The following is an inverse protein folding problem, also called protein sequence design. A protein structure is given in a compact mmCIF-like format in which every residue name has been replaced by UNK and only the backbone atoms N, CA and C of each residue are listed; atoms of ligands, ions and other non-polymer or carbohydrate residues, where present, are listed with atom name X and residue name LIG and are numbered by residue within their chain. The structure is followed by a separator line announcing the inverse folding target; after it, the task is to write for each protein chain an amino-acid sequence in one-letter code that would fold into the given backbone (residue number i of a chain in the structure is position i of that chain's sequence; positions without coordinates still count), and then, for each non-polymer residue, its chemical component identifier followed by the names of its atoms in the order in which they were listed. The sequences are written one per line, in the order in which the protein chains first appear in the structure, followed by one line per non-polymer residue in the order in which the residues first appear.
data_IF_347075812772
#
_entry.id   IF_347075812772
#
_cell.length_a   1.000
_cell.length_b   1.000
_cell.length_c   1.000
_cell.angle_alpha   90.00
_cell.angle_beta   90.00
_cell.angle_gamma   90.00
#
_symmetry.space_group_name_H-M   'P 1'
#
loop_
_entity.id
_entity.type
_entity.pdbx_description
1 polymer ?
#
# COMPACT_ATOMS: atom_id res chain seq x y z
N UNK A 1 4.77 -23.78 -2.52
CA UNK A 1 5.79 -24.64 -2.56
C UNK A 1 6.51 -24.62 -0.89
N UNK A 2 6.61 -25.77 -0.76
CA UNK A 2 7.31 -25.63 0.93
C UNK A 2 8.09 -27.04 0.85
N UNK A 3 9.72 -26.64 1.58
CA UNK A 3 10.94 -26.61 1.56
C UNK A 3 10.52 -28.43 1.83
N UNK A 4 11.34 -29.07 1.36
CA UNK A 4 11.15 -31.02 2.14
C UNK A 4 11.86 -30.57 3.97
N UNK A 5 11.57 -31.41 4.67
CA UNK A 5 11.88 -31.64 5.79
C UNK A 5 11.70 -31.09 6.75
N UNK A 6 11.33 -29.52 6.27
CA UNK A 6 10.75 -28.02 7.23
C UNK A 6 10.23 -28.97 8.36
N UNK A 7 10.69 -28.35 9.74
CA UNK A 7 9.82 -28.44 10.94
C UNK A 7 9.80 -26.82 11.54
N UNK A 8 8.43 -27.03 12.17
CA UNK A 8 8.25 -25.96 13.25
C UNK A 8 6.46 -26.10 13.49
N UNK A 9 6.36 -25.17 14.38
CA UNK A 9 4.77 -24.74 14.95
C UNK A 9 3.65 -24.40 13.27
N UNK A 10 4.23 -23.11 13.08
CA UNK A 10 3.95 -22.31 11.92
C UNK A 10 3.36 -23.18 10.58
N UNK A 11 4.69 -24.43 10.51
CA UNK A 11 4.63 -24.95 9.06
C UNK A 11 3.40 -25.43 9.14
N UNK A 12 3.14 -26.51 10.53
CA UNK A 12 2.03 -27.19 9.90
C UNK A 12 0.66 -26.52 9.87
N UNK A 13 0.96 -25.95 11.06
CA UNK A 13 -0.52 -24.09 10.51
C UNK A 13 -0.58 -23.89 9.03
N UNK A 14 0.72 -23.40 8.78
CA UNK A 14 0.36 -22.81 7.43
C UNK A 14 0.14 -23.85 6.13
N UNK A 15 0.32 -25.31 6.15
CA UNK A 15 0.26 -26.43 5.49
C UNK A 15 -1.50 -26.71 5.86
N UNK A 16 -1.91 -26.79 7.34
CA UNK A 16 -2.67 -27.18 7.46
C UNK A 16 -3.96 -25.66 6.67
N UNK A 17 -3.98 -24.45 7.03
CA UNK A 17 -4.51 -23.27 5.84
C UNK A 17 -4.50 -23.36 4.25
N UNK A 18 -3.04 -23.86 4.16
CA UNK A 18 -3.60 -23.94 2.94
C UNK A 18 -4.39 -25.77 2.27
N UNK A 19 -4.45 -26.96 2.66
CA UNK A 19 -5.23 -27.62 2.13
C UNK A 19 -6.41 -27.28 2.63
N UNK A 20 -6.84 -26.35 3.75
CA UNK A 20 -8.38 -26.20 3.65
C UNK A 20 -8.76 -24.99 2.64
N UNK A 21 -7.85 -24.23 2.35
CA UNK A 21 -8.12 -23.43 0.94
C UNK A 21 -8.24 -24.27 -0.30
N UNK A 22 -8.03 -25.37 -0.51
CA UNK A 22 -7.60 -26.44 -1.65
C UNK A 22 -6.56 -25.59 -2.47
N UNK A 23 -5.32 -25.14 -1.77
CA UNK A 23 -3.87 -24.73 -2.35
C UNK A 23 -2.90 -26.20 -2.66
N UNK A 24 -2.90 -26.16 -4.23
CA UNK A 24 -2.16 -27.31 -4.20
C UNK A 24 -0.86 -26.87 -3.80
N UNK A 25 -0.11 -28.09 -2.72
CA UNK A 25 1.06 -28.19 -2.33
C UNK A 25 2.37 -29.19 -3.05
N UNK A 26 3.15 -28.17 -3.00
CA UNK A 26 4.52 -28.99 -3.56
C UNK A 26 5.75 -29.18 -2.77
N UNK A 27 5.88 -30.51 -2.48
CA UNK A 27 7.24 -29.95 -1.71
C UNK A 27 8.75 -30.16 -2.53
N UNK A 28 9.74 -29.55 -2.22
CA UNK A 28 10.49 -29.80 -3.12
C UNK A 28 12.12 -29.16 -2.19
N UNK A 29 13.35 -29.40 -2.93
CA UNK A 29 14.29 -28.60 -2.08
C UNK A 29 14.66 -27.37 -1.43
N UNK A 30 15.35 -26.76 -0.85
CA UNK A 30 15.80 -25.65 -0.62
C UNK A 30 16.53 -24.69 -2.10
N UNK A 31 17.22 -25.20 -2.82
CA UNK A 31 17.76 -24.56 -3.88
C UNK A 31 16.72 -24.61 -5.01
N UNK A 32 15.90 -25.37 -5.59
CA UNK A 32 14.12 -24.91 -5.93
C UNK A 32 13.44 -23.48 -5.04
N UNK A 33 13.65 -23.20 -4.25
CA UNK A 33 12.68 -22.15 -3.31
C UNK A 33 13.87 -20.81 -3.56
N UNK A 34 14.65 -21.37 -3.54
CA UNK A 34 16.36 -20.17 -3.41
C UNK A 34 15.77 -19.18 -4.67
N UNK A 35 15.94 -20.25 -5.90
CA UNK A 35 15.50 -19.53 -7.48
C UNK A 35 14.37 -18.74 -8.10
N UNK A 36 13.32 -19.16 -6.99
CA UNK A 36 12.02 -18.50 -7.00
C UNK A 36 11.88 -17.35 -6.30
N UNK A 37 12.32 -17.46 -5.19
CA UNK A 37 12.17 -16.60 -4.48
C UNK A 37 13.30 -15.68 -4.75
N UNK A 38 14.16 -15.42 -5.73
CA UNK A 38 14.99 -14.52 -6.31
C UNK A 38 15.50 -13.40 -5.38
N UNK A 39 16.69 -14.42 -4.56
CA UNK A 39 16.66 -13.37 -3.55
C UNK A 39 16.22 -12.78 -2.40
N UNK A 40 14.62 -12.93 -2.72
CA UNK A 40 14.14 -12.77 -1.33
C UNK A 40 14.01 -14.26 0.13
N UNK A 41 14.31 -13.51 1.06
CA UNK A 41 14.27 -15.02 2.43
C UNK A 41 13.06 -15.69 2.75
N UNK A 42 12.72 -16.56 1.77
CA UNK A 42 11.74 -17.20 1.78
C UNK A 42 11.35 -18.08 3.02
N UNK A 43 12.14 -18.62 4.19
CA UNK A 43 11.63 -19.28 5.20
C UNK A 43 11.20 -20.46 5.11
N UNK A 44 11.30 -21.05 4.09
CA UNK A 44 10.77 -22.61 3.62
C UNK A 44 9.77 -22.77 2.91
N UNK A 45 9.04 -21.43 2.28
CA UNK A 45 7.77 -21.58 1.60
C UNK A 45 7.83 -20.31 0.34
N UNK A 46 7.21 -20.96 -0.64
CA UNK A 46 7.33 -20.01 -1.72
C UNK A 46 5.69 -19.80 -2.51
N UNK A 47 4.78 -19.09 -2.44
CA UNK A 47 4.10 -19.11 -3.11
C UNK A 47 3.52 -18.39 -4.53
N UNK A 48 3.06 -18.90 -5.51
CA UNK A 48 2.96 -18.62 -6.87
C UNK A 48 1.75 -17.78 -6.86
N UNK A 49 0.99 -16.75 -7.06
CA UNK A 49 0.11 -16.21 -6.53
C UNK A 49 -0.29 -15.31 -7.98
N UNK A 50 -1.49 -15.22 -8.54
CA UNK A 50 -2.07 -14.30 -9.47
C UNK A 50 -1.79 -12.87 -9.19
N UNK A 51 -1.62 -12.33 -9.92
CA UNK A 51 -0.74 -10.19 -9.96
C UNK A 51 -1.87 -9.84 -9.10
N UNK A 52 -1.55 -9.23 -8.19
CA UNK A 52 -2.37 -8.08 -7.20
C UNK A 52 -3.22 -7.17 -8.14
N UNK A 53 -4.57 -7.66 -7.79
CA UNK A 53 -5.42 -6.76 -8.30
C UNK A 53 -5.41 -5.08 -8.20
N UNK A 54 -5.38 -4.54 -9.38
CA UNK A 54 -6.03 -2.90 -8.94
C UNK A 54 -7.47 -2.79 -9.16
N UNK A 55 -8.31 -1.78 -8.32
CA UNK A 55 -9.04 -1.17 -7.99
C UNK A 55 -9.59 -0.05 -9.19
N UNK A 56 -11.02 0.16 -9.31
CA UNK A 56 -11.58 1.35 -9.72
C UNK A 56 -11.64 2.27 -8.25
N UNK A 57 -11.32 3.18 -8.52
CA UNK A 57 -11.77 4.95 -7.10
C UNK A 57 -13.40 4.66 -7.02
N UNK A 58 -13.91 4.38 -8.01
CA UNK A 58 -15.46 3.77 -7.64
C UNK A 58 -16.00 2.71 -6.88
N UNK A 59 -15.02 1.91 -6.88
CA UNK A 59 -15.08 0.55 -6.05
C UNK A 59 -14.72 0.65 -4.87
N UNK A 60 -13.68 1.65 -4.52
CA UNK A 60 -13.21 1.88 -2.85
C UNK A 60 -14.11 2.81 -2.38
N UNK A 61 -14.53 3.76 -3.31
CA UNK A 61 -15.59 4.95 -2.42
C UNK A 61 -16.90 4.39 -1.97
N UNK A 62 -17.32 2.82 -2.87
CA UNK A 62 -18.48 2.25 -2.90
C UNK A 62 -17.91 1.22 -1.55
N UNK A 63 -16.86 0.75 -1.14
CA UNK A 63 -16.66 -0.06 0.31
C UNK A 63 -16.74 1.06 1.33
N UNK A 64 -16.06 2.14 1.61
CA UNK A 64 -16.36 3.23 1.89
C UNK A 64 -17.94 3.41 2.72
N UNK A 65 -18.64 3.95 1.90
CA UNK A 65 -20.16 3.94 1.85
C UNK A 65 -20.79 2.35 2.70
N UNK A 66 -20.57 1.53 2.25
CA UNK A 66 -21.13 0.04 3.05
C UNK A 66 -20.51 0.21 4.17
N UNK A 67 -19.25 0.32 4.67
CA UNK A 67 -19.02 0.52 6.08
C UNK A 67 -19.48 1.88 6.94
N UNK A 68 -20.38 2.46 6.29
CA UNK A 68 -20.84 3.50 6.62
C UNK A 68 -19.98 4.59 7.15
N UNK A 69 -18.48 4.46 6.32
CA UNK A 69 -17.32 5.50 6.65
C UNK A 69 -17.19 6.22 5.99
N UNK A 70 -16.49 7.59 6.48
CA UNK A 70 -15.97 8.41 5.98
C UNK A 70 -14.67 8.01 4.97
N UNK A 71 -14.93 8.65 3.41
CA UNK A 71 -13.25 8.03 2.74
C UNK A 71 -12.52 8.53 3.08
N UNK A 72 -11.25 7.84 3.31
CA UNK A 72 -9.83 8.05 3.57
C UNK A 72 -8.95 7.87 2.34
N UNK A 73 -8.23 8.47 2.36
CA UNK A 73 -7.42 7.75 0.65
C UNK A 73 -6.02 8.50 0.96
N UNK A 74 -4.83 7.52 0.73
CA UNK A 74 -3.61 7.74 0.50
C UNK A 74 -3.03 7.53 -0.69
N UNK A 75 -2.51 8.94 -1.35
CA UNK A 75 -1.98 9.13 -2.53
C UNK A 75 -0.53 9.05 -2.33
N UNK A 76 -0.13 8.18 -3.29
CA UNK A 76 1.39 8.42 -3.34
C UNK A 76 2.03 9.04 -4.87
N UNK A 77 2.62 10.37 -4.78
CA UNK A 77 3.63 10.95 -5.15
C UNK A 77 5.11 10.34 -6.08
N UNK A 78 4.89 10.13 -7.05
CA UNK A 78 6.69 9.14 -7.15
C UNK A 78 7.39 8.40 -6.55
N UNK A 79 6.89 8.00 -5.61
CA UNK A 79 7.46 6.69 -5.02
C UNK A 79 7.78 5.36 -5.38
N UNK A 80 9.13 5.17 -5.95
CA UNK A 80 9.71 4.12 -6.83
C UNK A 80 10.41 2.86 -6.07
N UNK A 81 10.51 3.11 -4.78
CA UNK A 81 11.21 2.37 -3.91
C UNK A 81 10.25 1.38 -3.27
N UNK A 82 10.12 0.50 -3.13
CA UNK A 82 9.32 -1.37 -2.74
C UNK A 82 9.37 -1.14 -1.23
N UNK A 83 10.25 -1.11 -0.78
CA UNK A 83 10.29 -0.81 0.62
C UNK A 83 9.50 0.01 1.21
N UNK A 84 9.56 1.60 0.17
CA UNK A 84 8.84 2.24 1.02
C UNK A 84 7.24 2.45 0.68
N UNK A 85 7.06 2.31 -0.39
CA UNK A 85 5.30 1.10 -0.44
C UNK A 85 4.81 0.67 -0.02
N UNK A 86 5.60 -0.74 0.16
CA UNK A 86 5.04 -1.72 1.12
C UNK A 86 4.86 -1.33 2.46
N UNK A 87 5.55 -0.30 2.96
CA UNK A 87 5.85 0.10 4.80
C UNK A 87 4.36 1.45 4.70
N UNK A 88 3.91 1.90 3.49
CA UNK A 88 3.03 2.92 3.21
C UNK A 88 1.72 2.31 3.30
N UNK A 89 1.73 0.72 2.55
CA UNK A 89 0.49 -0.06 2.19
C UNK A 89 0.49 -0.95 3.72
N UNK A 90 1.41 -1.07 4.20
CA UNK A 90 1.22 -1.68 5.90
C UNK A 90 0.62 -0.39 6.92
N UNK A 91 0.98 0.96 6.83
CA UNK A 91 0.53 2.14 7.36
C UNK A 91 -1.15 2.01 7.13
N UNK A 92 -0.97 2.27 6.25
CA UNK A 92 -2.64 2.83 5.38
C UNK A 92 -3.28 1.48 5.76
N UNK A 93 -3.06 0.36 5.86
CA UNK A 93 -3.85 -0.65 6.49
C UNK A 93 -4.37 -0.45 8.02
N UNK A 94 -3.57 -0.36 9.11
CA UNK A 94 -3.66 -0.16 10.33
C UNK A 94 -3.86 1.41 10.36
N UNK A 95 -4.48 1.63 9.60
CA UNK A 95 -4.75 3.23 9.69
C UNK A 95 -6.34 3.44 9.15
N UNK A 96 -6.67 2.33 8.56
CA UNK A 96 -8.05 2.11 8.26
C UNK A 96 -8.22 3.26 6.77
N UNK A 97 -7.52 3.15 6.27
CA UNK A 97 -7.35 3.78 5.05
C UNK A 97 -8.10 2.83 3.70
N UNK A 98 -9.10 3.47 3.22
CA UNK A 98 -10.12 2.86 2.21
C UNK A 98 -9.36 2.42 0.84
N UNK A 99 -8.28 2.83 0.59
CA UNK A 99 -8.10 2.76 -0.47
C UNK A 99 -6.24 3.99 -0.83
N UNK A 100 -5.28 3.25 -1.63
CA UNK A 100 -3.83 3.88 -2.02
C UNK A 100 -3.97 4.01 -3.50
N UNK A 101 -4.06 5.66 -3.86
CA UNK A 101 -3.66 5.81 -5.26
C UNK A 101 -2.83 5.64 -5.56
N UNK A 102 -2.41 4.96 -6.57
CA UNK A 102 -0.53 4.74 -7.19
C UNK A 102 -0.75 5.34 -8.70
N UNK A 103 0.33 6.54 -8.87
CA UNK A 103 0.44 6.64 -10.29
C UNK A 103 0.88 5.43 -11.38
N UNK A 104 0.28 5.17 -12.77
CA UNK A 104 0.92 4.07 -13.41
C UNK A 104 2.87 4.57 -13.71
N UNK A 105 2.95 5.91 -13.55
CA UNK A 105 4.01 5.83 -14.18
C UNK A 105 5.08 6.91 -13.02
N UNK A 106 6.15 6.98 -13.05
CA UNK A 106 7.03 7.27 -11.98
C UNK A 106 7.17 6.50 -10.56
N UNK A 107 5.90 5.19 -10.47
CA UNK A 107 5.71 4.59 -9.18
C UNK A 107 6.21 3.23 -9.14
N UNK A 108 6.48 2.28 -8.00
CA UNK A 108 6.86 1.22 -7.80
C UNK A 108 5.93 0.19 -8.36
N UNK A 109 6.30 -0.98 -9.03
CA UNK A 109 5.07 -1.95 -9.58
C UNK A 109 4.79 -2.60 -8.47
N UNK A 110 3.62 -2.93 -7.97
CA UNK A 110 3.07 -3.97 -7.20
C UNK A 110 3.54 -5.49 -7.61
N UNK A 111 4.62 -5.89 -6.59
CA UNK A 111 5.24 -6.86 -6.71
C UNK A 111 6.06 -7.80 -5.60
N UNK A 112 5.81 -8.78 -5.44
CA UNK A 112 6.63 -9.52 -4.17
C UNK A 112 7.56 -9.15 -3.55
N UNK A 113 7.93 -8.26 -3.93
CA UNK A 113 9.03 -7.33 -3.02
C UNK A 113 7.85 -6.66 -1.73
N UNK A 114 7.40 -5.16 -2.58
CA UNK A 114 6.03 -4.64 -2.08
C UNK A 114 4.86 -5.60 -1.31
N UNK A 115 4.40 -7.02 -1.67
CA UNK A 115 3.42 -8.31 -0.96
C UNK A 115 4.46 -8.06 0.26
N UNK A 116 5.41 -8.54 0.33
CA UNK A 116 6.50 -8.74 1.56
C UNK A 116 6.27 -7.71 2.09
N UNK A 117 7.20 -6.66 2.11
CA UNK A 117 7.43 -5.43 2.96
C UNK A 117 5.97 -5.07 3.24
N UNK A 118 4.84 -5.16 3.04
CA UNK A 118 3.38 -4.50 3.65
C UNK A 118 3.28 -5.61 4.20
N UNK A 119 3.39 -7.27 4.84
CA UNK A 119 3.02 -8.00 5.36
C UNK A 119 1.65 -8.66 4.73
N UNK A 120 1.87 -8.31 3.85
CA UNK A 120 -0.10 -8.96 3.65
C UNK A 120 -0.73 -8.03 3.00
N UNK A 121 -0.63 -6.34 3.79
CA UNK A 121 -1.64 -5.79 3.65
C UNK A 121 -1.98 -5.18 2.57
N UNK A 122 -1.38 -5.42 1.01
CA UNK A 122 -1.60 -5.23 0.01
C UNK A 122 -2.41 -6.04 -0.69
N UNK A 123 -3.29 -6.95 0.01
CA UNK A 123 -4.01 -8.33 -0.30
C UNK A 123 -5.81 -7.40 0.27
N UNK A 124 -5.65 -6.73 1.32
CA UNK A 124 -6.51 -6.26 1.95
C UNK A 124 -6.62 -4.68 1.64
N UNK A 125 -6.11 -4.12 1.57
CA UNK A 125 -6.22 -2.37 1.35
C UNK A 125 -6.28 -2.42 -0.26
N UNK A 126 -7.44 -1.80 -0.63
CA UNK A 126 -7.23 -1.73 -2.30
C UNK A 126 -6.37 -1.18 -2.96
N UNK A 127 -5.79 -0.52 -4.18
CA UNK A 127 -5.21 -0.15 -4.73
C UNK A 127 -5.62 0.26 -5.91
N UNK A 128 -5.84 1.72 -6.57
CA UNK A 128 -6.28 2.32 -7.26
C UNK A 128 -5.15 2.81 -8.16
N UNK A 129 -4.92 2.22 -9.02
CA UNK A 129 -3.76 3.15 -9.97
C UNK A 129 -4.66 4.40 -10.88
N UNK A 130 -3.97 5.40 -10.73
CA UNK A 130 -4.27 6.65 -11.18
C UNK A 130 -3.39 7.06 -12.81
N UNK A 131 -4.08 8.10 -13.42
CA UNK A 131 -3.09 8.20 -14.70
C UNK A 131 -1.85 9.57 -14.09
N UNK A 132 -2.95 10.35 -14.07
CA UNK A 132 -2.40 11.79 -14.02
C UNK A 132 -2.41 11.99 -12.38
N UNK A 133 -1.85 12.55 -11.22
CA UNK A 133 -1.67 12.89 -9.82
C UNK A 133 -2.92 14.03 -9.91
N UNK A 134 -2.35 15.27 -10.72
CA UNK A 134 -3.20 16.53 -10.52
C UNK A 134 -4.33 16.74 -10.98
N UNK A 135 -4.96 16.05 -11.81
CA UNK A 135 -5.94 15.65 -12.63
C UNK A 135 -6.62 15.26 -11.88
N UNK A 136 -6.16 14.11 -11.19
CA UNK A 136 -6.69 12.82 -9.97
C UNK A 136 -7.37 13.55 -8.70
N UNK A 137 -6.51 14.70 -8.31
CA UNK A 137 -7.01 15.58 -6.96
C UNK A 137 -7.96 16.27 -7.53
N UNK A 138 -7.99 16.80 -8.70
CA UNK A 138 -9.37 17.89 -8.81
C UNK A 138 -10.35 17.10 -9.12
N UNK A 139 -10.44 15.82 -9.84
CA UNK A 139 -11.83 14.93 -9.72
C UNK A 139 -11.72 14.32 -8.17
N UNK A 140 -11.06 14.10 -7.20
CA UNK A 140 -11.57 14.00 -5.85
C UNK A 140 -11.86 15.47 -5.19
N UNK A 141 -11.60 16.48 -5.58
CA UNK A 141 -12.12 17.97 -4.77
C UNK A 141 -13.54 18.26 -5.20
N UNK A 142 -14.13 18.01 -6.71
CA UNK A 142 -15.31 17.93 -6.56
C UNK A 142 -16.23 16.76 -5.82
N UNK A 143 -15.55 15.52 -5.73
CA UNK A 143 -16.00 14.81 -5.05
C UNK A 143 -16.21 15.19 -3.65
N UNK A 144 -16.07 16.06 -2.90
CA UNK A 144 -15.88 17.02 -1.87
C UNK A 144 -14.47 16.71 -1.15
N UNK A 145 -13.70 15.69 -1.39
CA UNK A 145 -12.18 15.57 -0.42
C UNK A 145 -11.33 16.37 -0.40
N UNK A 146 -10.87 16.09 0.88
CA UNK A 146 -9.70 17.65 1.16
C UNK A 146 -8.41 16.83 1.09
N UNK A 147 -7.68 17.62 0.35
CA UNK A 147 -5.91 16.85 -0.32
C UNK A 147 -5.32 17.71 0.77
N UNK A 148 -4.62 16.81 2.11
CA UNK A 148 -3.41 17.43 2.64
C UNK A 148 -2.43 16.69 2.29
N UNK A 149 -1.00 17.26 1.84
CA UNK A 149 0.24 16.87 1.37
C UNK A 149 1.30 17.03 2.60
N UNK A 150 1.74 15.93 2.61
CA UNK A 150 3.05 16.21 3.64
C UNK A 150 4.33 16.58 3.26
N UNK A 151 4.73 17.62 3.95
CA UNK A 151 5.47 18.32 3.57
C UNK A 151 6.38 19.15 4.76
N UNK A 152 7.39 19.02 4.83
CA UNK A 152 8.40 19.64 5.35
C UNK A 152 7.82 21.09 6.13
N UNK A 153 7.63 21.99 5.21
CA UNK A 153 7.64 23.45 5.45
C UNK A 153 5.97 23.50 6.01
N UNK A 154 4.99 22.06 5.97
CA UNK A 154 3.68 22.66 6.23
C UNK A 154 3.42 22.81 7.59
N UNK A 155 1.85 23.12 7.55
CA UNK A 155 1.38 23.68 9.03
C UNK A 155 1.49 22.57 10.31
N UNK A 156 1.87 21.83 11.45
CA UNK A 156 1.52 21.02 12.42
C UNK A 156 0.15 20.55 12.09
N UNK A 157 0.28 19.15 12.30
CA UNK A 157 -0.95 18.60 11.73
C UNK A 157 -1.64 18.51 13.00
N UNK A 158 -1.43 18.99 14.33
CA UNK A 158 -2.80 19.16 15.70
C UNK A 158 -3.17 20.01 15.29
N UNK A 159 -2.81 21.35 14.65
CA UNK A 159 -3.49 22.37 14.36
C UNK A 159 -4.78 22.49 13.38
N UNK A 160 -4.54 20.97 12.51
CA UNK A 160 -5.73 21.14 11.01
C UNK A 160 -6.57 20.38 10.90
N UNK A 161 -7.88 21.10 10.83
CA UNK A 161 -8.82 19.92 10.69
C UNK A 161 -9.07 18.98 9.90
N UNK A 162 -8.55 17.67 10.31
CA UNK A 162 -8.68 16.43 9.42
C UNK A 162 -9.68 15.30 9.32
N UNK A 163 -10.95 16.12 9.57
CA UNK A 163 -12.06 15.55 9.35
C UNK A 163 -13.02 15.96 8.16
N UNK A 164 -13.91 14.68 7.95
CA UNK A 164 -14.74 14.31 6.69
C UNK A 164 -13.72 13.94 5.53
N UNK A 165 -14.06 13.54 4.04
CA UNK A 165 -13.45 12.80 3.22
C UNK A 165 -12.11 13.59 3.18
N UNK A 166 -11.15 12.53 2.69
CA UNK A 166 -9.62 13.51 2.87
C UNK A 166 -8.58 12.38 2.04
N UNK A 167 -7.89 12.97 1.21
CA UNK A 167 -6.50 12.27 0.71
C UNK A 167 -5.15 12.91 1.84
N UNK A 168 -4.76 12.12 1.90
CA UNK A 168 -3.21 12.02 2.35
C UNK A 168 -2.03 12.11 1.44
N UNK A 169 -1.24 12.80 0.85
CA UNK A 169 -0.48 12.91 -0.25
C UNK A 169 0.68 12.62 0.05
N UNK A 170 1.53 11.66 0.04
CA UNK A 170 3.06 11.39 0.27
C UNK A 170 4.06 11.70 -0.79
N UNK A 171 4.77 12.26 -0.87
CA UNK A 171 5.95 12.42 -1.83
C UNK A 171 6.96 11.28 -1.61
N UNK A 172 8.07 11.24 -2.32
CA UNK A 172 9.19 10.67 -2.54
C UNK A 172 10.10 11.28 -1.53
N UNK A 173 10.93 10.23 -1.21
CA UNK A 173 12.35 10.14 0.13
C UNK A 173 13.27 11.47 -0.44
N UNK A 174 13.38 12.17 0.72
CA UNK A 174 14.24 13.31 -0.48
C UNK A 174 14.02 14.55 -1.04
N UNK A 175 12.96 13.77 -2.03
CA UNK A 175 12.25 15.22 -2.69
C UNK A 175 11.06 15.52 -2.29
N UNK A 176 10.10 14.97 -1.58
CA UNK A 176 8.95 15.47 -0.99
C UNK A 176 8.25 15.02 -2.36
N UNK A 177 6.87 16.33 -2.39
CA UNK A 177 5.80 16.12 -3.21
C UNK A 177 6.13 17.53 -4.34
N UNK A 178 5.81 16.52 -5.53
CA UNK A 178 6.08 17.76 -6.86
C UNK A 178 5.40 18.63 -6.52
N UNK A 179 6.01 19.63 -7.39
CA UNK A 179 5.67 21.06 -7.39
C UNK A 179 3.58 21.31 -7.52
N UNK A 180 4.00 20.85 -8.73
CA UNK A 180 2.66 20.95 -9.16
C UNK A 180 1.41 20.21 -8.29
N UNK A 181 1.96 19.06 -7.71
CA UNK A 181 0.68 18.32 -6.65
C UNK A 181 0.35 19.48 -5.17
N UNK A 182 1.72 19.62 -4.69
CA UNK A 182 1.93 20.61 -3.57
C UNK A 182 0.59 21.95 -4.03
N UNK A 183 1.10 22.34 -5.07
CA UNK A 183 -0.01 23.91 -5.34
C UNK A 183 -1.71 23.11 -5.41
N UNK A 184 -1.53 21.80 -5.65
CA UNK A 184 -3.36 21.41 -5.69
C UNK A 184 -3.83 20.87 -4.31
N UNK A 185 -2.86 20.33 -3.67
CA UNK A 185 -3.08 20.25 -1.71
C UNK A 185 -3.98 21.47 -1.05
N UNK A 186 -5.06 21.07 -0.51
CA UNK A 186 -5.75 22.23 0.42
C UNK A 186 -4.90 22.58 1.24
N UNK A 187 -3.80 21.96 1.98
CA UNK A 187 -3.44 22.54 3.04
C UNK A 187 -1.69 21.62 3.03
N UNK A 188 -0.48 21.87 3.29
CA UNK A 188 0.66 20.54 3.65
C UNK A 188 0.70 20.87 5.09
N UNK A 189 1.28 19.38 5.66
CA UNK A 189 1.13 18.99 6.94
C UNK A 189 2.22 18.64 7.23
N UNK A 190 2.85 18.93 8.42
CA UNK A 190 3.93 18.74 9.23
C UNK A 190 3.92 17.80 10.27
N UNK A 191 4.53 16.70 10.22
CA UNK A 191 5.00 15.65 11.48
C UNK A 191 6.17 15.98 12.31
N UNK A 192 6.84 16.04 13.10
CA UNK A 192 7.89 16.53 13.90
C UNK A 192 8.19 15.00 13.64
N UNK A 193 9.51 14.78 13.05
CA UNK A 193 9.93 13.10 12.90
C UNK A 193 10.32 12.85 14.71
N UNK A 194 9.62 12.04 15.30
CA UNK A 194 9.19 11.40 16.53
C UNK A 194 10.71 10.79 16.69
N UNK A 195 11.46 10.49 16.19
CA UNK A 195 12.70 10.03 16.07
C UNK A 195 13.66 10.68 16.55
N UNK A 196 13.81 12.11 17.43
CA UNK A 196 14.93 13.07 18.25
C UNK A 196 14.20 12.59 19.62
#
# INVERSE_FOLDING_TARGET
MVQDGIKGGSVSEIIGLAKTAGVVLEFCKAERLDKLADGLRHQGFVALAAPIRFHSLEEVLALAKEKDETPFLLLLDELQDPQNVGALIRTADAAGVHGVLLPKRRSCPLNAVVAKISAGAVEYVPVVQIGNITQTIEELKKLGFWIAGADMNGEDYYKSNLTGPMVIVVGAVGKGLGRLVKEKCDCLLYTSDAAD
#
